data_IF_943970152631
#
_entry.id   IF_943970152631
#
_cell.length_a   1.000
_cell.length_b   1.000
_cell.length_c   1.000
_cell.angle_alpha   90.00
_cell.angle_beta   90.00
_cell.angle_gamma   90.00
#
_symmetry.space_group_name_H-M   'P 1'
#
loop_
_entity.id
_entity.type
_entity.pdbx_description
1 polymer ?
#
# COMPACT_ATOMS: atom_id res chain seq x y z
N UNK A 1 -12.20 -16.84 2.61
CA UNK A 1 -11.35 -17.79 2.70
C UNK A 1 -10.11 -17.06 2.55
N UNK A 2 -9.10 -17.32 3.48
CA UNK A 2 -7.80 -17.29 3.18
C UNK A 2 -7.20 -17.23 2.28
N UNK A 3 -6.22 -16.55 1.96
CA UNK A 3 -5.31 -16.54 0.64
C UNK A 3 -3.79 -15.90 0.61
N UNK A 4 -2.77 -16.43 -0.37
CA UNK A 4 -1.68 -15.97 -0.40
C UNK A 4 -1.75 -14.98 -1.78
N UNK A 5 -1.61 -13.64 -1.20
CA UNK A 5 -1.24 -12.42 -2.23
C UNK A 5 0.05 -11.67 -2.32
N UNK A 6 0.14 -12.01 -3.68
CA UNK A 6 1.73 -11.83 -3.79
C UNK A 6 1.30 -10.46 -5.03
N UNK A 7 2.36 -9.15 -4.30
CA UNK A 7 2.17 -7.79 -5.11
C UNK A 7 3.69 -7.38 -4.96
N UNK A 8 3.11 -6.71 -6.48
CA UNK A 8 4.41 -6.09 -7.00
C UNK A 8 4.33 -4.07 -7.29
N UNK A 9 4.68 -3.15 -6.65
CA UNK A 9 4.62 -1.71 -6.76
C UNK A 9 5.41 -1.00 -6.73
N UNK A 10 5.57 0.26 -6.53
CA UNK A 10 6.34 1.13 -6.74
C UNK A 10 6.27 1.72 -5.23
N UNK A 11 6.52 1.98 -4.17
CA UNK A 11 6.46 2.14 -2.71
C UNK A 11 6.94 3.34 -2.11
N UNK A 12 6.77 4.33 -1.54
CA UNK A 12 6.92 5.75 -0.77
C UNK A 12 6.75 5.31 0.68
N UNK A 13 8.16 5.36 1.60
CA UNK A 13 7.36 5.37 2.85
C UNK A 13 7.07 6.84 3.67
N UNK A 14 6.34 6.83 4.32
CA UNK A 14 6.60 8.47 4.62
C UNK A 14 6.87 8.10 6.62
N UNK A 15 8.02 9.03 6.79
CA UNK A 15 8.86 8.36 7.74
C UNK A 15 7.80 8.97 9.13
N UNK A 16 7.73 10.21 8.86
CA UNK A 16 6.77 10.93 9.76
C UNK A 16 5.68 9.94 10.54
N UNK A 17 5.20 9.13 9.85
CA UNK A 17 3.82 8.21 10.30
C UNK A 17 4.66 6.73 11.24
N UNK A 18 5.96 6.94 11.18
CA UNK A 18 6.29 5.82 11.84
C UNK A 18 6.04 5.80 13.32
N UNK A 19 5.17 4.56 13.68
CA UNK A 19 5.01 4.16 14.99
C UNK A 19 3.59 4.67 15.52
N UNK A 20 3.40 5.26 14.63
CA UNK A 20 1.53 6.16 14.83
C UNK A 20 0.21 4.66 14.71
N UNK A 21 -0.60 5.12 14.76
CA UNK A 21 -1.36 4.40 15.04
C UNK A 21 -2.53 4.97 13.65
N UNK A 22 -3.71 4.18 13.06
CA UNK A 22 -4.56 4.55 11.98
C UNK A 22 -5.25 5.47 12.44
N UNK A 23 -5.48 5.83 13.44
CA UNK A 23 -6.51 7.19 14.26
C UNK A 23 -5.39 8.50 13.61
N UNK A 24 -4.19 8.13 13.90
CA UNK A 24 -3.27 9.04 13.96
C UNK A 24 -2.59 9.15 12.13
N UNK A 25 -3.09 8.23 11.83
CA UNK A 25 -2.62 8.27 10.04
C UNK A 25 -3.65 8.35 9.12
N UNK A 26 -4.93 8.26 9.74
CA UNK A 26 -5.93 8.48 8.71
C UNK A 26 -6.33 9.94 8.26
N UNK A 27 -6.36 10.57 8.72
CA UNK A 27 -5.90 12.08 8.61
C UNK A 27 -4.93 12.07 7.37
N UNK A 28 -3.74 11.91 7.67
CA UNK A 28 -2.30 12.27 6.34
C UNK A 28 -3.08 11.56 5.37
N UNK A 29 -3.93 10.19 5.26
CA UNK A 29 -4.22 9.73 3.96
C UNK A 29 -5.18 10.55 3.50
N UNK A 30 -6.56 11.15 4.40
CA UNK A 30 -7.39 11.82 4.17
C UNK A 30 -6.93 12.82 2.96
N UNK A 31 -6.11 14.04 3.60
CA UNK A 31 -5.36 14.90 2.91
C UNK A 31 -4.49 14.96 1.70
N UNK A 32 -3.95 13.39 1.42
CA UNK A 32 -3.19 12.84 0.14
C UNK A 32 -3.68 11.95 -0.75
N UNK A 33 -5.00 11.27 0.00
CA UNK A 33 -5.43 10.62 -1.30
C UNK A 33 -7.23 11.23 -1.52
N UNK A 34 -7.97 11.57 -0.31
CA UNK A 34 -8.79 11.73 0.00
C UNK A 34 -9.74 10.96 0.69
N UNK A 35 -10.91 10.49 0.58
CA UNK A 35 -12.01 9.98 1.13
C UNK A 35 -11.09 8.20 0.74
N UNK A 36 -11.43 7.70 1.80
CA UNK A 36 -11.02 6.30 1.61
C UNK A 36 -12.77 5.39 1.43
N UNK A 37 -12.34 4.88 0.49
CA UNK A 37 -14.11 3.85 -0.30
C UNK A 37 -14.63 2.91 0.91
N UNK A 38 -13.08 2.33 1.63
CA UNK A 38 -13.99 0.97 2.46
C UNK A 38 -12.99 1.92 3.84
N UNK A 39 -13.91 2.41 5.22
CA UNK A 39 -13.55 3.13 6.39
C UNK A 39 -14.47 2.26 7.23
N UNK A 40 -13.74 1.66 8.22
CA UNK A 40 -14.29 0.80 9.55
C UNK A 40 -14.29 1.95 10.92
N UNK A 41 -15.23 2.28 11.73
CA UNK A 41 -14.79 3.11 12.50
C UNK A 41 -15.40 2.27 14.14
N UNK A 42 -14.67 1.92 14.89
CA UNK A 42 -15.04 1.18 16.49
C UNK A 42 -15.37 1.80 17.49
N UNK A 43 -16.06 2.82 17.74
CA UNK A 43 -16.11 3.54 19.18
C UNK A 43 -15.53 4.85 18.98
N UNK A 44 -15.57 5.28 17.74
CA UNK A 44 -14.90 6.86 17.18
C UNK A 44 -13.26 6.60 16.97
N UNK A 45 -13.03 5.21 16.54
CA UNK A 45 -11.30 5.23 16.60
C UNK A 45 -11.83 4.12 15.48
N UNK A 46 -10.65 4.72 14.31
CA UNK A 46 -10.43 3.90 13.13
C UNK A 46 -9.42 2.81 13.42
N UNK A 47 -10.67 1.64 12.99
CA UNK A 47 -10.17 0.25 13.30
C UNK A 47 -9.56 -0.19 11.99
N UNK A 48 -9.90 0.11 10.92
CA UNK A 48 -9.44 -0.04 8.99
C UNK A 48 -9.83 1.00 7.96
N UNK A 49 -9.01 1.21 7.51
CA UNK A 49 -9.31 2.22 6.29
C UNK A 49 -8.50 1.12 4.89
N UNK A 50 -9.25 1.36 3.49
CA UNK A 50 -8.24 0.96 2.48
C UNK A 50 -8.22 1.70 1.33
N UNK A 51 -7.56 2.07 0.31
CA UNK A 51 -7.77 2.81 -0.80
C UNK A 51 -7.96 1.42 -2.11
N UNK A 52 -8.83 1.18 -3.08
CA UNK A 52 -8.83 0.80 -4.28
C UNK A 52 -8.68 1.21 -5.41
N UNK A 53 -7.86 2.30 -5.17
CA UNK A 53 -7.34 3.06 -6.39
C UNK A 53 -5.96 3.12 -7.16
N UNK A 54 -5.24 4.18 -7.63
CA UNK A 54 -3.74 3.56 -8.47
C UNK A 54 -2.69 3.83 -6.99
N UNK A 55 -3.46 4.44 -6.62
CA UNK A 55 -2.16 4.40 -5.05
C UNK A 55 -3.27 4.22 -4.02
N UNK A 56 -2.85 3.28 -3.22
CA UNK A 56 -2.72 2.48 -1.81
C UNK A 56 -2.42 2.80 -0.91
N UNK A 57 -2.84 2.74 0.17
CA UNK A 57 -1.98 2.66 1.94
C UNK A 57 -0.80 1.41 1.81
N UNK A 58 -0.23 1.66 2.52
CA UNK A 58 0.42 0.28 3.16
C UNK A 58 1.35 0.70 4.39
N UNK A 59 0.87 -0.73 5.46
CA UNK A 59 1.95 -1.04 6.33
C UNK A 59 2.29 -2.01 6.76
N UNK A 60 3.65 -1.69 7.36
CA UNK A 60 5.12 -2.79 7.37
C UNK A 60 4.88 -3.10 9.13
N UNK A 61 3.57 -4.36 9.61
CA UNK A 61 3.28 -4.67 10.03
C UNK A 61 4.17 -4.92 11.73
N UNK A 62 5.39 -5.03 11.04
CA UNK A 62 6.10 -6.22 12.12
C UNK A 62 7.36 -4.37 12.52
N UNK A 63 7.29 -3.83 11.53
CA UNK A 63 8.31 -2.30 11.86
C UNK A 63 7.02 -0.72 12.16
N UNK A 64 5.85 -1.01 11.89
CA UNK A 64 4.65 0.14 12.17
C UNK A 64 5.45 1.01 11.17
N UNK A 65 5.90 0.49 9.89
CA UNK A 65 6.31 1.95 8.96
C UNK A 65 5.09 2.41 7.76
N UNK A 66 4.36 3.30 7.27
CA UNK A 66 3.57 3.59 7.16
C UNK A 66 3.82 3.92 5.41
N UNK A 67 3.27 4.04 4.21
CA UNK A 67 3.55 4.56 2.97
C UNK A 67 2.57 4.54 2.22
N UNK A 68 2.94 4.93 0.60
CA UNK A 68 1.90 4.92 -0.25
C UNK A 68 2.56 3.85 -1.42
N UNK A 69 1.32 3.08 -2.07
CA UNK A 69 1.73 2.30 -2.71
C UNK A 69 1.53 2.55 -4.27
N UNK A 70 2.23 2.11 -5.61
CA UNK A 70 1.37 2.49 -6.54
C UNK A 70 1.52 0.22 -6.87
N UNK A 71 0.20 0.66 -7.33
CA UNK A 71 0.05 -1.05 -7.64
C UNK A 71 0.67 -1.67 -9.45
N UNK A 72 1.84 -2.28 -9.55
CA UNK A 72 2.37 -2.98 -10.96
C UNK A 72 1.41 -4.01 -11.25
N UNK A 73 1.65 -5.12 -10.22
CA UNK A 73 1.06 -6.27 -10.68
C UNK A 73 0.29 -6.62 -8.63
N UNK A 74 -0.63 -7.31 -8.79
CA UNK A 74 -1.48 -8.14 -7.69
C UNK A 74 -2.03 -9.35 -7.77
N UNK A 75 -1.36 -10.79 -7.36
CA UNK A 75 -1.62 -12.07 -7.61
C UNK A 75 -2.22 -12.44 -6.59
N UNK A 76 -3.02 -13.14 -6.51
CA UNK A 76 -4.02 -14.16 -5.44
C UNK A 76 -3.89 -15.53 -6.14
N UNK A 77 -3.83 -16.71 -5.08
CA UNK A 77 -4.17 -18.09 -5.61
C UNK A 77 -5.92 -18.48 -5.69
N UNK A 78 -6.22 -17.39 -5.92
CA UNK A 78 -7.89 -17.51 -6.57
C UNK A 78 -8.33 -16.66 -7.54
N UNK A 79 -7.46 -15.34 -8.34
CA UNK A 79 -7.72 -14.40 -8.65
C UNK A 79 -6.25 -13.83 -9.26
N UNK A 80 -5.96 -13.60 -10.45
CA UNK A 80 -4.31 -12.94 -11.11
C UNK A 80 -4.94 -11.69 -11.41
N UNK A 81 -5.48 -10.18 -10.49
CA UNK A 81 -5.18 -8.65 -10.90
C UNK A 81 -4.51 -8.33 -11.27
N UNK A 82 -3.51 -8.03 -12.77
CA UNK A 82 -2.65 -7.59 -13.35
C UNK A 82 -3.47 -6.07 -13.76
N UNK A 83 -2.80 -5.21 -12.80
CA UNK A 83 -3.02 -4.07 -12.87
C UNK A 83 -2.29 -3.02 -13.98
N UNK A 84 -1.78 -3.88 -14.63
CA UNK A 84 -0.74 -3.57 -15.84
C UNK A 84 -0.42 -4.42 -17.11
N UNK A 85 0.23 -3.60 -18.16
CA UNK A 85 0.74 -4.18 -19.33
C UNK A 85 0.77 -5.80 -19.32
N UNK A 86 0.55 -6.65 -20.63
CA UNK A 86 0.37 -7.80 -20.54
C UNK A 86 1.67 -8.61 -20.82
N UNK A 87 2.26 -7.32 -20.89
CA UNK A 87 4.47 -7.54 -21.75
C UNK A 87 5.08 -6.82 -20.57
N UNK A 88 4.99 -6.35 -19.14
CA UNK A 88 5.41 -6.06 -18.39
C UNK A 88 6.15 -4.62 -18.37
N UNK A 89 6.75 -3.96 -17.68
CA UNK A 89 7.01 -2.81 -17.62
C UNK A 89 8.56 -2.68 -17.91
N UNK A 90 8.88 -1.40 -18.89
CA UNK A 90 10.56 -1.14 -19.22
C UNK A 90 10.67 -0.24 -17.94
N UNK A 91 11.97 -0.32 -17.90
CA UNK A 91 13.22 0.53 -17.11
C UNK A 91 12.05 2.10 -17.03
N UNK A 92 12.19 2.53 -18.08
CA UNK A 92 11.38 3.54 -18.79
C UNK A 92 10.58 4.18 -18.25
N UNK A 93 9.63 3.43 -18.37
CA UNK A 93 7.73 3.17 -17.36
C UNK A 93 7.93 3.05 -16.36
N UNK A 94 9.01 2.74 -15.14
CA UNK A 94 9.12 2.74 -13.82
C UNK A 94 9.69 3.96 -13.49
N UNK A 95 10.90 4.37 -14.05
CA UNK A 95 11.00 5.51 -13.73
C UNK A 95 10.47 6.75 -13.97
N UNK A 96 9.59 7.18 -14.99
CA UNK A 96 8.30 7.68 -15.36
C UNK A 96 7.63 7.81 -14.12
N UNK A 97 7.33 6.19 -13.86
CA UNK A 97 6.11 6.32 -12.39
C UNK A 97 6.04 6.46 -11.25
N UNK A 98 7.98 6.59 -10.73
CA UNK A 98 8.34 6.88 -10.10
C UNK A 98 8.53 8.45 -9.73
N UNK A 99 8.89 8.61 -10.78
CA UNK A 99 8.78 10.27 -11.10
C UNK A 99 7.67 10.87 -10.54
N UNK A 100 6.52 10.80 -11.12
CA UNK A 100 4.95 11.18 -10.67
C UNK A 100 4.57 10.51 -9.32
N UNK A 101 4.94 9.44 -9.04
CA UNK A 101 4.76 9.34 -7.29
C UNK A 101 5.86 10.50 -6.59
N UNK A 102 6.32 10.47 -6.96
CA UNK A 102 7.58 11.49 -6.00
C UNK A 102 7.15 13.15 -6.14
N UNK A 103 6.96 13.01 -7.43
CA UNK A 103 5.72 14.59 -7.18
C UNK A 103 4.85 14.69 -7.09
N UNK A 104 3.90 13.59 -6.63
CA UNK A 104 2.51 14.03 -6.10
C UNK A 104 2.42 14.07 -4.75
N UNK A 105 3.34 13.11 -4.09
CA UNK A 105 4.18 13.52 -3.01
C UNK A 105 4.63 14.20 -2.22
N UNK A 106 5.37 14.70 -3.21
CA UNK A 106 6.45 15.90 -2.58
C UNK A 106 7.54 15.04 -2.02
N UNK A 107 8.36 13.87 -2.17
CA UNK A 107 9.62 13.10 -2.06
C UNK A 107 10.44 13.01 -3.44
N UNK A 108 11.39 12.86 -2.75
CA UNK A 108 12.88 12.48 -3.65
C UNK A 108 12.16 11.64 -4.04
N UNK A 109 12.48 10.94 -5.79
CA UNK A 109 12.16 10.21 -6.93
C UNK A 109 13.28 9.02 -6.35
N UNK A 110 14.65 9.14 -5.68
CA UNK A 110 15.15 7.83 -5.07
C UNK A 110 14.93 7.44 -4.07
N UNK A 111 13.63 7.90 -3.81
CA UNK A 111 12.89 7.24 -2.28
C UNK A 111 11.89 6.78 -2.68
N UNK A 112 11.33 6.40 -4.10
CA UNK A 112 10.29 5.72 -4.36
C UNK A 112 11.29 4.08 -4.77
N UNK A 113 10.76 2.74 -4.36
CA UNK A 113 11.41 2.04 -4.28
C UNK A 113 10.54 0.39 -5.00
N UNK A 114 10.87 0.30 -6.04
CA UNK A 114 10.06 -1.19 -6.56
C UNK A 114 10.32 -2.22 -5.27
N UNK A 115 9.51 -2.47 -5.03
CA UNK A 115 8.92 -3.54 -3.89
C UNK A 115 7.98 -5.04 -4.43
N UNK A 116 8.46 -5.86 -4.45
CA UNK A 116 7.53 -7.34 -4.01
C UNK A 116 7.67 -8.17 -2.96
N UNK A 117 6.32 -8.70 -2.43
CA UNK A 117 6.30 -8.92 -1.50
C UNK A 117 5.07 -9.76 -1.29
N UNK A 118 4.38 -11.01 -0.90
CA UNK A 118 3.73 -11.94 -0.20
C UNK A 118 3.25 -11.74 0.89
N UNK A 119 1.53 -12.03 1.27
CA UNK A 119 1.32 -11.65 2.73
C UNK A 119 0.12 -12.52 2.45
N UNK A 120 -0.33 -13.37 3.73
CA UNK A 120 -1.53 -14.05 3.97
C UNK A 120 -2.78 -13.43 4.18
N UNK A 121 -3.84 -13.54 3.97
CA UNK A 121 -5.21 -12.99 3.83
C UNK A 121 -6.35 -13.93 4.62
N UNK A 122 -5.51 -14.80 5.26
CA UNK A 122 -6.20 -15.40 6.46
C UNK A 122 -6.30 -14.47 7.57
N UNK A 123 -7.38 -13.68 7.76
CA UNK A 123 -7.59 -14.17 9.46
C UNK A 123 -8.19 -15.10 10.25
N UNK A 124 -6.47 -15.68 10.48
CA UNK A 124 -6.62 -16.04 12.12
C UNK A 124 -5.84 -15.44 12.87
N UNK A 125 -6.06 -15.19 14.38
CA UNK A 125 -5.12 -14.78 14.95
C UNK A 125 -3.92 -15.39 15.11
N UNK A 126 -2.81 -14.85 15.52
CA UNK A 126 -1.59 -15.45 15.74
C UNK A 126 -1.69 -16.63 16.77
N UNK A 127 -1.25 -17.89 16.26
CA UNK A 127 -1.34 -18.88 16.97
C UNK A 127 -0.04 -19.01 17.84
N UNK A 128 -0.31 -18.55 18.67
CA UNK A 128 1.39 -18.40 19.92
C UNK A 128 1.74 -19.83 19.99
N UNK A 129 3.41 -19.73 19.68
CA UNK A 129 3.78 -20.97 19.82
C UNK A 129 5.02 -20.82 20.86
#
# INVERSE_FOLDING_TARGET
>A
MSHDVTKTVLRVELPELKGKSRDEVYPVYLDLLGDAPELDMYQGEVEYFSYDGVYRECCDVDSNRWGIERVLQEESNYRTEIAGSQNGYSIGELNEMAQEMAEKFNVDPNQVRLTSYTWYTGADEPVRF
#
